data_IF_964132539203
#
_entry.id   IF_964132539203
#
_cell.length_a   1.000
_cell.length_b   1.000
_cell.length_c   1.000
_cell.angle_alpha   90.00
_cell.angle_beta   90.00
_cell.angle_gamma   90.00
#
_symmetry.space_group_name_H-M   'P 1'
#
loop_
_entity.id
_entity.type
_entity.pdbx_description
1 polymer ?
#
# COMPACT_ATOMS: atom_id res chain seq x y z
N UNK A 1 -40.32 3.08 -8.90
CA UNK A 1 -39.46 1.82 -8.65
C UNK A 1 -39.90 1.00 -8.19
N UNK A 2 -39.80 -0.26 -8.45
CA UNK A 2 -39.82 -1.32 -7.28
C UNK A 2 -38.84 -1.56 -7.09
N UNK A 3 -39.15 -2.82 -5.55
CA UNK A 3 -38.15 -2.50 -4.65
C UNK A 3 -37.83 -4.56 -4.73
N UNK A 4 -36.89 -4.56 -4.78
CA UNK A 4 -36.50 -6.05 -4.80
C UNK A 4 -36.34 -6.49 -3.44
N UNK A 5 -37.28 -7.65 -3.22
CA UNK A 5 -37.15 -8.51 -1.96
C UNK A 5 -36.21 -9.38 -2.13
N UNK A 6 -35.55 -9.56 -0.50
CA UNK A 6 -34.81 -10.93 -0.39
C UNK A 6 -35.57 -12.41 -0.65
N UNK A 7 -34.75 -13.14 -0.78
CA UNK A 7 -35.63 -14.61 -0.90
C UNK A 7 -35.28 -15.76 0.47
N UNK A 8 -34.64 -15.23 1.01
CA UNK A 8 -33.86 -16.12 2.26
C UNK A 8 -35.32 -15.93 3.34
N UNK A 9 -35.37 -17.33 3.72
CA UNK A 9 -36.14 -17.54 5.05
C UNK A 9 -36.19 -16.81 6.03
N UNK A 10 -37.05 -15.66 6.68
CA UNK A 10 -37.13 -14.69 7.68
C UNK A 10 -36.38 -13.63 7.41
N UNK A 11 -36.12 -13.26 6.31
CA UNK A 11 -35.32 -12.23 5.76
C UNK A 11 -36.48 -10.85 5.19
N UNK A 12 -36.96 -10.02 5.80
CA UNK A 12 -37.93 -9.13 4.86
C UNK A 12 -36.86 -7.98 4.24
N UNK A 13 -36.03 -7.81 4.43
CA UNK A 13 -34.83 -6.48 3.78
C UNK A 13 -35.50 -6.83 1.96
N UNK A 14 -35.44 -5.12 1.92
CA UNK A 14 -36.02 -4.68 0.22
C UNK A 14 -34.79 -4.07 -0.31
N UNK A 15 -34.02 -3.98 -1.69
CA UNK A 15 -33.31 -3.39 -2.23
C UNK A 15 -33.87 -2.79 -3.71
N UNK A 16 -33.14 -1.54 -3.93
CA UNK A 16 -33.57 -0.57 -4.81
C UNK A 16 -32.71 -1.36 -6.27
N UNK A 17 -31.50 -2.04 -6.01
CA UNK A 17 -30.59 -2.58 -7.38
C UNK A 17 -30.66 -3.96 -7.00
N UNK A 18 -30.62 -4.71 -8.34
CA UNK A 18 -30.33 -6.10 -8.17
C UNK A 18 -28.46 -6.31 -7.59
N UNK A 19 -27.69 -5.98 -7.66
CA UNK A 19 -26.19 -5.60 -7.30
C UNK A 19 -26.55 -5.62 -5.57
N UNK A 20 -27.49 -4.65 -5.15
CA UNK A 20 -27.37 -4.25 -3.32
C UNK A 20 -28.02 -5.45 -2.66
N UNK A 21 -28.90 -6.52 -3.97
CA UNK A 21 -30.14 -7.88 -3.16
C UNK A 21 -28.41 -8.83 -2.90
N UNK A 22 -27.43 -8.89 -3.92
CA UNK A 22 -26.74 -10.22 -4.53
C UNK A 22 -25.62 -9.82 -3.19
N UNK A 23 -25.12 -8.77 -3.01
CA UNK A 23 -24.18 -8.14 -2.04
C UNK A 23 -24.84 -8.57 -0.49
N UNK A 24 -26.20 -8.12 -0.40
CA UNK A 24 -26.96 -8.24 1.18
C UNK A 24 -27.26 -9.76 0.86
N UNK A 25 -27.20 -10.93 0.17
CA UNK A 25 -27.42 -12.16 0.26
C UNK A 25 -26.24 -12.85 1.02
N UNK A 26 -25.43 -12.18 0.53
CA UNK A 26 -23.61 -13.29 1.24
C UNK A 26 -23.92 -13.02 2.81
N UNK A 27 -24.49 -12.00 3.48
CA UNK A 27 -24.97 -12.38 4.94
C UNK A 27 -25.72 -12.93 5.49
N UNK A 28 -26.33 -13.68 4.60
CA UNK A 28 -26.97 -15.13 4.91
C UNK A 28 -25.88 -16.63 4.91
N UNK A 29 -25.06 -15.78 4.56
CA UNK A 29 -23.98 -17.34 4.01
C UNK A 29 -23.22 -17.07 5.37
N UNK A 30 -22.03 -18.25 5.17
CA UNK A 30 -20.94 -18.01 6.10
C UNK A 30 -19.97 -17.06 6.23
N UNK A 31 -19.16 -16.52 7.04
CA UNK A 31 -18.40 -15.89 6.90
C UNK A 31 -16.90 -16.27 5.99
N UNK A 32 -16.59 -15.34 4.94
CA UNK A 32 -15.55 -15.91 4.21
C UNK A 32 -14.08 -15.38 4.41
N UNK A 33 -13.94 -13.95 5.16
CA UNK A 33 -12.82 -13.69 5.29
C UNK A 33 -12.74 -13.38 6.77
N UNK A 34 -11.62 -13.48 6.90
CA UNK A 34 -11.38 -13.57 8.27
C UNK A 34 -9.35 -12.61 8.63
N UNK A 35 -9.85 -11.34 9.62
CA UNK A 35 -8.82 -10.99 9.80
C UNK A 35 -7.65 -11.34 10.03
N UNK A 36 -6.59 -11.15 9.36
CA UNK A 36 -5.45 -12.27 9.70
C UNK A 36 -4.24 -11.42 11.07
N UNK A 37 -4.47 -9.93 11.42
CA UNK A 37 -3.77 -9.53 12.97
C UNK A 37 -3.93 -10.77 13.60
N UNK A 38 -3.30 -11.31 14.32
CA UNK A 38 -3.11 -12.06 15.78
C UNK A 38 -4.00 -11.93 16.73
N UNK A 39 -4.34 -10.90 17.24
CA UNK A 39 -4.97 -10.26 18.53
C UNK A 39 -6.37 -9.81 18.06
N UNK A 40 -6.90 -10.13 16.41
CA UNK A 40 -8.06 -9.75 16.51
C UNK A 40 -9.06 -10.54 16.52
N UNK A 41 -10.25 -10.87 17.18
CA UNK A 41 -11.53 -11.29 17.37
C UNK A 41 -12.24 -11.30 15.87
N UNK A 42 -12.27 -11.14 15.01
CA UNK A 42 -13.04 -10.60 13.72
C UNK A 42 -12.34 -12.16 12.79
N UNK A 43 -12.74 -13.33 13.29
CA UNK A 43 -11.96 -14.32 12.62
C UNK A 43 -13.16 -15.44 12.59
N UNK A 44 -12.96 -16.54 11.48
CA UNK A 44 -14.58 -17.73 11.46
C UNK A 44 -15.45 -16.88 11.56
N UNK A 45 -16.47 -17.37 12.06
CA UNK A 45 -17.70 -16.61 12.05
C UNK A 45 -18.26 -15.70 12.82
N UNK A 46 -16.86 -14.88 13.30
CA UNK A 46 -17.01 -13.04 13.43
C UNK A 46 -16.23 -12.68 12.75
N UNK A 47 -16.08 -13.37 11.36
CA UNK A 47 -15.52 -13.04 10.31
C UNK A 47 -16.33 -11.54 9.18
N UNK A 48 -15.73 -11.33 7.71
CA UNK A 48 -16.59 -10.55 7.20
C UNK A 48 -17.00 -11.61 5.93
N UNK A 49 -18.29 -11.23 5.81
CA UNK A 49 -18.96 -11.78 4.48
C UNK A 49 -18.11 -11.01 2.89
N UNK A 50 -17.70 -9.94 3.42
CA UNK A 50 -17.31 -9.20 2.07
C UNK A 50 -15.57 -8.50 2.25
N UNK A 51 -14.97 -8.65 1.14
CA UNK A 51 -13.46 -8.28 1.16
C UNK A 51 -13.12 -6.76 1.61
N UNK A 52 -14.18 -6.22 1.12
CA UNK A 52 -14.10 -4.56 1.12
C UNK A 52 -14.60 -4.05 2.39
N UNK A 53 -14.95 -4.83 3.72
CA UNK A 53 -15.44 -4.85 4.75
C UNK A 53 -13.75 -5.40 5.87
N UNK A 54 -13.27 -6.34 5.03
CA UNK A 54 -12.13 -6.76 5.51
C UNK A 54 -11.35 -6.09 5.84
N UNK A 55 -10.77 -5.10 4.20
CA UNK A 55 -9.76 -3.53 3.99
C UNK A 55 -10.20 -2.86 4.98
N UNK A 56 -11.43 -2.28 5.03
CA UNK A 56 -11.96 -1.21 5.50
C UNK A 56 -11.64 -1.81 7.40
N UNK A 57 -11.61 -2.63 7.96
CA UNK A 57 -11.66 -3.34 9.13
C UNK A 57 -9.91 -3.15 9.11
N UNK A 58 -9.03 -3.18 8.71
CA UNK A 58 -7.76 -3.58 8.30
C UNK A 58 -7.06 -2.49 8.47
N UNK A 59 -7.54 -1.75 7.69
CA UNK A 59 -7.26 -0.25 7.39
C UNK A 59 -7.54 0.51 8.49
N UNK A 60 -8.48 0.79 9.32
CA UNK A 60 -8.46 1.50 10.13
C UNK A 60 -8.61 0.97 11.53
N UNK A 61 -8.52 -0.11 11.78
CA UNK A 61 -8.87 -0.63 13.30
C UNK A 61 -7.18 -1.62 13.56
N UNK A 62 -6.33 -1.63 12.75
CA UNK A 62 -5.20 -2.14 12.97
C UNK A 62 -3.93 -0.71 12.02
N UNK A 63 -2.66 -0.89 13.18
CA UNK A 63 -1.52 -0.08 12.81
C UNK A 63 -0.53 -0.71 12.45
N UNK A 64 0.21 0.16 11.47
CA UNK A 64 1.32 -0.78 10.87
C UNK A 64 2.32 -1.61 11.95
N UNK A 65 2.21 -2.10 13.16
CA UNK A 65 2.93 -2.54 14.51
C UNK A 65 2.39 -3.49 14.73
N UNK A 66 1.27 -4.06 14.42
CA UNK A 66 0.06 -4.87 14.78
C UNK A 66 0.79 -6.07 13.94
N UNK A 67 0.53 -7.17 14.84
CA UNK A 67 1.23 -8.59 14.16
C UNK A 67 0.11 -9.15 13.27
N UNK A 68 0.60 -10.23 12.28
CA UNK A 68 -0.55 -10.36 11.46
C UNK A 68 0.27 -11.88 11.31
N UNK A 69 -0.29 -13.08 11.06
CA UNK A 69 -0.56 -14.23 10.78
C UNK A 69 -0.50 -14.47 9.28
N UNK A 70 0.11 -15.53 8.36
CA UNK A 70 -0.05 -15.89 7.24
C UNK A 70 -0.43 -17.54 7.72
N UNK A 71 -1.80 -17.86 7.06
CA UNK A 71 -2.62 -18.92 7.00
C UNK A 71 -1.81 -19.80 6.47
N UNK A 72 -0.85 -19.92 5.53
CA UNK A 72 -0.11 -20.68 4.21
C UNK A 72 1.31 -20.93 5.14
N UNK A 73 1.84 -20.30 5.79
CA UNK A 73 3.21 -19.79 6.53
C UNK A 73 2.98 -20.32 7.89
N UNK A 74 2.87 -21.62 8.50
CA UNK A 74 2.49 -21.83 9.92
C UNK A 74 3.74 -21.04 10.68
N UNK A 75 3.07 -20.43 11.83
CA UNK A 75 4.32 -20.02 12.47
C UNK A 75 5.51 -18.92 12.53
N UNK A 76 5.04 -17.83 11.16
CA UNK A 76 5.21 -17.17 11.05
C UNK A 76 4.55 -15.53 11.30
N UNK A 77 5.18 -14.47 11.74
CA UNK A 77 4.11 -13.57 12.57
C UNK A 77 4.93 -12.25 11.31
N UNK A 78 4.21 -11.44 11.16
CA UNK A 78 4.99 -9.91 10.29
C UNK A 78 3.91 -8.96 10.58
N UNK A 79 4.57 -7.67 10.82
CA UNK A 79 3.90 -6.52 10.58
C UNK A 79 3.19 -6.25 9.63
N UNK A 80 1.68 -5.46 9.86
CA UNK A 80 0.92 -5.21 9.17
C UNK A 80 1.51 -5.03 7.69
N UNK A 81 2.51 -3.84 7.58
CA UNK A 81 2.93 -3.61 6.42
C UNK A 81 4.04 -4.69 5.25
N UNK A 82 4.93 -5.45 6.03
CA UNK A 82 5.45 -5.94 5.99
C UNK A 82 4.98 -7.34 5.49
N UNK A 83 3.25 -7.26 6.12
CA UNK A 83 2.68 -8.72 5.60
C UNK A 83 2.18 -8.37 4.47
N UNK A 84 1.86 -7.78 3.89
CA UNK A 84 1.87 -6.93 2.23
C UNK A 84 3.22 -7.41 1.19
N UNK A 85 4.13 -7.01 2.27
CA UNK A 85 5.17 -7.42 1.31
C UNK A 85 5.70 -9.07 1.32
N UNK A 86 5.37 -9.70 1.95
CA UNK A 86 5.33 -11.23 2.49
C UNK A 86 4.29 -11.72 1.09
N UNK A 87 3.10 -11.61 1.31
CA UNK A 87 2.16 -12.19 0.80
C UNK A 87 2.13 -12.05 -0.77
N UNK A 88 2.68 -10.50 -1.05
CA UNK A 88 2.74 -10.19 -2.64
C UNK A 88 3.81 -11.14 -3.66
N UNK A 89 4.96 -11.63 -2.49
CA UNK A 89 6.12 -11.64 -3.44
C UNK A 89 5.82 -13.94 -3.29
N UNK A 90 5.24 -14.22 -2.26
CA UNK A 90 4.85 -15.52 -1.93
C UNK A 90 3.91 -16.09 -2.44
N UNK A 91 2.78 -15.29 -2.75
CA UNK A 91 1.40 -15.82 -2.22
C UNK A 91 0.50 -15.16 -3.16
N UNK A 92 0.70 -15.28 -4.77
CA UNK A 92 0.32 -14.16 -5.48
C UNK A 92 -1.10 -14.85 -6.63
N UNK A 93 -1.78 -15.84 -5.90
CA UNK A 93 -2.76 -16.69 -6.53
C UNK A 93 -4.02 -16.85 -6.04
N UNK A 94 -3.77 -16.92 -4.80
CA UNK A 94 -5.11 -17.74 -4.48
C UNK A 94 -6.10 -16.28 -3.20
N UNK A 95 -7.08 -16.19 -3.57
CA UNK A 95 -8.65 -15.95 -3.06
C UNK A 95 -8.77 -15.91 -1.20
N UNK A 96 -7.53 -15.52 -0.64
CA UNK A 96 -8.27 -15.27 0.92
C UNK A 96 -7.28 -13.94 1.42
N UNK A 97 -8.12 -13.08 1.11
CA UNK A 97 -7.14 -11.21 2.01
C UNK A 97 -6.11 -11.42 1.74
N UNK A 98 -5.39 -11.13 1.04
CA UNK A 98 -4.51 -10.66 0.04
C UNK A 98 -3.75 -9.24 0.39
N UNK A 99 -2.56 -9.31 1.18
CA UNK A 99 -1.57 -8.14 1.81
C UNK A 99 -1.64 -7.55 0.60
N UNK A 100 -1.24 -7.33 0.20
CA UNK A 100 -1.52 -6.39 -1.69
C UNK A 100 -2.27 -5.66 -1.24
N UNK A 101 -3.73 -5.88 -1.10
CA UNK A 101 -4.40 -5.15 -1.16
C UNK A 101 -4.72 -4.34 -0.28
N UNK A 102 -4.24 -4.59 0.98
CA UNK A 102 -4.41 -3.48 2.21
C UNK A 102 -2.94 -2.66 1.57
N UNK A 103 -1.89 -3.21 1.44
CA UNK A 103 -0.68 -1.89 1.21
C UNK A 103 -0.94 -1.16 -0.28
N UNK A 104 -2.95 -1.23 -0.87
CA UNK A 104 -3.16 -0.55 -1.68
C UNK A 104 -3.66 0.95 -1.33
N UNK A 105 -4.04 1.28 0.11
CA UNK A 105 -4.81 2.11 0.76
C UNK A 105 -3.18 3.12 1.46
N UNK A 106 -3.42 4.07 1.36
CA UNK A 106 -2.50 5.12 2.04
C UNK A 106 -3.42 6.00 3.05
N UNK A 107 -3.60 5.91 4.20
CA UNK A 107 -4.05 6.34 5.52
C UNK A 107 -3.51 7.51 6.21
N UNK A 108 -4.31 8.57 6.77
CA UNK A 108 -3.73 9.52 7.62
C UNK A 108 -2.86 9.04 8.67
N UNK A 109 -1.58 9.09 8.77
CA UNK A 109 -0.92 8.77 9.90
C UNK A 109 -1.53 9.65 11.62
N UNK A 110 -2.27 10.62 11.36
CA UNK A 110 -2.96 11.15 12.45
C UNK A 110 -4.24 10.68 12.98
N UNK A 111 -4.01 9.97 14.30
CA UNK A 111 -5.10 9.36 14.62
C UNK A 111 -6.80 9.94 14.69
N UNK A 112 -7.69 9.44 14.49
CA UNK A 112 -8.54 9.64 14.48
C UNK A 112 -9.59 10.95 12.69
N UNK A 113 -8.57 10.59 12.13
CA UNK A 113 -8.17 11.03 10.59
C UNK A 113 -8.98 10.06 9.94
N UNK A 114 -10.21 10.25 9.55
CA UNK A 114 -10.63 9.50 8.33
C UNK A 114 -10.72 9.09 6.77
N UNK A 115 -9.07 9.95 6.80
CA UNK A 115 -8.89 10.06 5.37
C UNK A 115 -8.20 8.94 4.32
N UNK A 116 -7.92 9.01 3.50
CA UNK A 116 -7.38 7.09 3.09
C UNK A 116 -7.52 7.56 1.86
N UNK A 117 -6.40 6.99 0.43
CA UNK A 117 -6.13 7.16 -1.15
C UNK A 117 -6.08 5.45 -1.49
N UNK A 118 -7.16 4.95 -2.29
CA UNK A 118 -6.53 3.91 -3.29
C UNK A 118 -5.83 4.06 -3.99
N UNK A 119 -4.43 3.75 -3.75
CA UNK A 119 -3.55 3.97 -5.40
C UNK A 119 -3.18 2.57 -5.57
N UNK A 120 -4.27 1.63 -5.85
CA UNK A 120 -4.25 0.23 -6.59
C UNK A 120 -4.78 0.40 -8.19
N UNK A 121 -4.64 -0.53 -8.31
CA UNK A 121 -5.29 -0.98 -10.13
C UNK A 121 -6.23 -0.41 -10.42
N UNK A 122 -7.41 -0.28 -9.47
CA UNK A 122 -8.28 0.09 -9.79
C UNK A 122 -8.62 1.35 -8.92
N UNK A 123 -8.20 1.94 -8.00
CA UNK A 123 -7.98 3.38 -7.34
C UNK A 123 -7.86 4.58 -8.29
N UNK A 124 -8.12 5.28 -8.20
CA UNK A 124 -8.20 6.79 -8.63
C UNK A 124 -7.05 7.58 -7.64
N UNK A 125 -6.81 7.17 -6.95
CA UNK A 125 -5.91 8.30 -6.09
C UNK A 125 -4.41 8.18 -6.41
N UNK A 126 -3.75 9.77 -6.11
CA UNK A 126 -2.41 10.25 -5.75
C UNK A 126 -2.20 10.17 -5.00
N UNK A 127 -0.37 9.50 -5.07
CA UNK A 127 -0.18 9.62 -3.51
C UNK A 127 0.00 10.85 -2.86
N UNK A 128 0.10 11.76 -3.67
CA UNK A 128 0.69 13.22 -3.69
C UNK A 128 -0.67 13.85 -2.69
N UNK A 129 -1.72 13.46 -3.18
CA UNK A 129 -2.79 13.78 -2.18
C UNK A 129 -2.88 13.62 -0.33
N UNK A 130 -2.06 12.82 0.11
CA UNK A 130 -1.89 12.74 1.24
C UNK A 130 -0.72 13.95 2.07
N UNK A 131 0.20 14.50 1.03
CA UNK A 131 0.94 15.74 1.36
C UNK A 131 0.07 16.85 1.60
N UNK A 132 -1.05 16.82 0.29
CA UNK A 132 -1.63 18.06 0.23
C UNK A 132 -2.81 18.07 1.38
N UNK A 133 -3.38 16.75 1.75
CA UNK A 133 -4.11 16.27 2.46
C UNK A 133 -3.86 17.06 4.21
N UNK A 134 -2.39 17.01 4.35
CA UNK A 134 -1.55 17.79 5.91
C UNK A 134 -1.70 18.95 5.84
N UNK A 135 -1.87 19.49 4.81
CA UNK A 135 -1.74 21.40 4.29
C UNK A 135 -3.19 21.10 4.41
N UNK A 136 -4.12 20.77 4.02
CA UNK A 136 -5.22 20.81 3.84
C UNK A 136 -6.16 20.59 4.92
N UNK A 137 -5.98 19.90 5.74
CA UNK A 137 -6.88 19.93 6.78
C UNK A 137 -6.32 19.30 8.52
N UNK A 138 -5.34 19.56 8.37
CA UNK A 138 -4.69 19.78 9.70
C UNK A 138 -3.69 20.73 10.06
N UNK A 139 -3.69 21.85 10.70
CA UNK A 139 -2.98 22.54 11.28
C UNK A 139 -1.86 22.29 11.32
N UNK A 140 -0.86 23.35 11.77
CA UNK A 140 0.66 22.86 12.23
C UNK A 140 0.40 22.61 13.75
N UNK A 141 -0.42 22.96 14.63
CA UNK A 141 -0.13 22.45 15.96
C UNK A 141 -0.66 21.11 15.94
N UNK A 142 -1.57 20.60 14.93
CA UNK A 142 -1.83 19.34 15.03
C UNK A 142 -0.87 18.13 14.41
N UNK A 143 -0.03 18.58 13.25
CA UNK A 143 0.36 18.23 12.50
C UNK A 143 2.10 18.34 13.69
N UNK A 144 2.39 18.99 14.34
CA UNK A 144 3.69 18.87 15.51
C UNK A 144 3.08 17.63 16.77
N UNK A 145 1.86 17.53 16.60
CA UNK A 145 1.67 16.50 18.02
C UNK A 145 1.99 15.28 17.67
N UNK A 146 1.56 15.04 16.11
CA UNK A 146 1.61 13.83 15.83
C UNK A 146 2.77 13.74 15.24
N UNK A 147 4.08 14.26 15.57
CA UNK A 147 4.99 14.39 14.54
C UNK A 147 6.07 13.32 13.59
N UNK A 148 6.22 12.19 15.41
CA UNK A 148 6.24 10.98 14.96
C UNK A 148 5.81 10.10 13.93
N UNK A 149 4.64 9.90 14.00
CA UNK A 149 3.29 9.49 13.13
C UNK A 149 3.79 10.12 11.91
N UNK A 150 3.83 10.94 11.12
CA UNK A 150 4.22 11.78 10.17
C UNK A 150 5.63 11.05 9.60
N UNK A 151 6.61 11.28 10.57
CA UNK A 151 7.95 11.32 9.73
C UNK A 151 8.30 9.72 9.68
N UNK A 152 7.55 8.76 10.56
CA UNK A 152 7.75 7.41 9.97
C UNK A 152 7.04 7.04 9.55
N UNK A 153 6.49 7.96 8.74
CA UNK A 153 5.48 7.44 6.78
C UNK A 153 6.07 8.51 5.74
N UNK A 154 7.44 9.18 5.89
CA UNK A 154 8.59 9.80 4.92
C UNK A 154 8.33 10.96 4.72
N UNK A 155 7.29 11.94 5.95
CA UNK A 155 6.97 13.59 5.34
C UNK A 155 7.53 14.44 6.72
N UNK A 156 7.55 15.47 6.31
CA UNK A 156 8.19 16.43 7.47
C UNK A 156 6.88 17.05 8.24
N UNK A 157 6.65 17.02 9.33
CA UNK A 157 5.39 17.76 9.61
C UNK A 157 5.39 19.03 9.97
N UNK A 158 6.10 19.58 9.59
CA UNK A 158 5.78 21.25 9.17
C UNK A 158 5.89 21.84 7.48
N UNK A 159 6.56 21.55 6.86
CA UNK A 159 6.35 21.69 5.38
C UNK A 159 5.23 20.67 5.06
N UNK A 160 5.10 19.35 5.31
CA UNK A 160 4.29 18.37 4.89
C UNK A 160 4.79 17.83 3.33
N UNK A 161 6.05 18.21 3.02
CA UNK A 161 6.96 17.41 1.75
C UNK A 161 7.47 16.29 2.22
N UNK A 162 8.06 15.69 1.25
CA UNK A 162 8.43 14.06 1.15
C UNK A 162 9.88 14.10 1.42
N UNK A 163 10.36 13.50 2.52
CA UNK A 163 11.42 13.53 3.17
C UNK A 163 12.31 11.98 2.56
N UNK A 164 13.61 12.16 2.32
CA UNK A 164 14.49 10.84 1.61
C UNK A 164 14.98 10.83 3.09
N UNK A 165 15.03 9.45 3.61
CA UNK A 165 15.15 9.02 4.77
C UNK A 165 16.93 8.37 4.70
N UNK A 166 17.10 8.54 3.87
CA UNK A 166 18.46 8.15 3.28
C UNK A 166 19.99 9.43 3.26
N UNK A 167 19.69 10.29 2.73
CA UNK A 167 20.45 11.25 2.54
C UNK A 167 20.74 11.97 4.26
N UNK A 168 22.04 12.25 4.74
CA UNK A 168 22.46 13.01 5.96
C UNK A 168 22.07 14.21 6.11
N UNK A 169 21.41 15.31 5.06
CA UNK A 169 20.75 16.51 5.16
C UNK A 169 18.78 16.40 4.53
N UNK A 170 18.41 15.16 5.22
CA UNK A 170 17.03 14.85 4.49
C UNK A 170 16.32 15.69 3.49
N UNK A 171 16.11 15.79 2.24
CA UNK A 171 15.81 16.83 1.37
C UNK A 171 14.32 16.77 1.52
N UNK A 172 13.70 17.83 1.31
CA UNK A 172 12.18 17.71 1.05
C UNK A 172 12.02 17.69 -0.22
N UNK A 173 10.66 17.01 -0.69
CA UNK A 173 10.04 17.14 -2.11
C UNK A 173 8.77 17.30 -2.15
N UNK A 174 8.36 17.72 -3.38
CA UNK A 174 6.64 18.27 -3.03
C UNK A 174 5.86 17.17 -3.35
N UNK A 175 6.28 16.02 -4.59
CA UNK A 175 5.76 15.68 -4.86
C UNK A 175 6.73 13.74 -4.83
N UNK A 176 5.59 12.82 -4.74
CA UNK A 176 6.59 11.47 -4.70
C UNK A 176 7.55 11.33 -6.17
N UNK A 177 6.98 11.27 -7.23
CA UNK A 177 7.97 11.46 -8.24
C UNK A 177 9.09 12.00 -7.80
N UNK A 178 9.37 13.22 -7.85
CA UNK A 178 10.83 14.41 -7.14
C UNK A 178 11.37 13.07 -6.29
N UNK A 179 11.03 12.73 -5.47
CA UNK A 179 11.45 11.79 -4.57
C UNK A 179 12.00 10.81 -5.13
N UNK A 180 11.62 9.69 -6.29
CA UNK A 180 11.78 8.34 -6.71
C UNK A 180 12.90 9.21 -7.43
N UNK A 181 12.64 10.14 -8.14
CA UNK A 181 14.25 10.47 -9.57
C UNK A 181 15.59 10.56 -8.41
N UNK A 182 15.38 11.28 -7.05
CA UNK A 182 16.07 11.56 -6.07
C UNK A 182 16.69 10.00 -5.58
N UNK A 183 15.55 9.15 -5.34
CA UNK A 183 16.56 7.65 -5.14
C UNK A 183 16.80 7.19 -5.70
N UNK A 184 16.32 6.74 -7.32
CA UNK A 184 16.99 6.29 -8.18
C UNK A 184 18.36 7.03 -8.68
N UNK A 185 18.72 8.40 -8.64
CA UNK A 185 20.12 9.10 -8.98
C UNK A 185 21.11 8.69 -8.15
N UNK A 186 20.57 8.95 -6.76
CA UNK A 186 21.30 8.85 -5.37
C UNK A 186 21.72 7.87 -4.60
N UNK A 187 20.63 7.02 -4.86
CA UNK A 187 20.80 5.64 -3.78
C UNK A 187 21.12 4.79 -4.30
N UNK A 188 20.46 4.28 -5.43
CA UNK A 188 20.78 3.05 -6.47
C UNK A 188 21.54 3.04 -6.75
N UNK A 189 22.85 3.43 -6.45
CA UNK A 189 24.44 2.82 -7.03
C UNK A 189 24.92 1.50 -7.24
N UNK A 190 24.03 0.76 -8.71
CA UNK A 190 24.69 -0.27 -9.33
C UNK A 190 22.98 -0.13 -10.23
N UNK A 191 22.11 0.02 -10.32
CA UNK A 191 20.77 -0.33 -11.46
C UNK A 191 21.03 1.31 -12.20
N UNK A 192 21.16 0.88 -13.80
CA UNK A 192 20.26 1.85 -14.61
C UNK A 192 19.37 0.97 -15.34
N UNK A 193 18.25 1.39 -15.43
CA UNK A 193 17.73 1.29 -16.34
C UNK A 193 18.02 1.54 -17.37
N UNK A 194 18.23 0.92 -18.76
CA UNK A 194 19.64 1.01 -19.80
C UNK A 194 19.02 3.14 -20.16
N UNK A 195 20.46 3.42 -20.30
CA UNK A 195 20.13 5.43 -20.59
C UNK A 195 19.91 6.22 -21.64
N UNK A 196 18.61 4.92 -22.22
CA UNK A 196 18.26 5.83 -23.60
C UNK A 196 16.75 6.19 -23.45
N UNK A 197 15.99 5.54 -22.55
CA UNK A 197 14.21 5.56 -22.21
C UNK A 197 14.11 6.10 -21.47
N UNK A 198 14.10 6.62 -20.31
CA UNK A 198 13.49 7.33 -19.31
C UNK A 198 13.97 8.67 -19.64
N UNK A 199 14.94 9.27 -20.10
CA UNK A 199 15.09 10.79 -20.34
C UNK A 199 14.20 10.88 -21.72
N UNK A 200 14.37 10.20 -22.75
CA UNK A 200 13.56 10.71 -23.96
C UNK A 200 12.08 10.77 -23.81
N UNK A 201 11.88 9.69 -23.22
CA UNK A 201 9.99 9.87 -22.60
C UNK A 201 9.64 11.53 -21.93
N UNK A 202 10.97 11.86 -20.90
CA UNK A 202 10.69 13.15 -19.99
C UNK A 202 10.67 14.42 -21.18
N UNK A 203 11.47 14.78 -22.23
CA UNK A 203 11.25 16.13 -23.23
C UNK A 203 10.27 16.06 -23.46
N UNK A 204 9.23 15.08 -23.75
CA UNK A 204 8.23 14.64 -24.76
C UNK A 204 6.89 14.94 -24.05
N UNK A 205 7.00 15.21 -22.96
CA UNK A 205 5.66 15.57 -21.53
C UNK A 205 4.30 14.83 -21.78
N UNK A 206 4.73 13.80 -22.35
CA UNK A 206 3.53 12.76 -21.98
C UNK A 206 3.48 11.82 -20.61
N UNK A 207 3.78 12.59 -20.15
CA UNK A 207 3.45 11.84 -18.37
C UNK A 207 2.20 12.42 -17.65
N UNK A 208 1.10 11.95 -18.28
CA UNK A 208 -0.02 11.89 -17.52
C UNK A 208 -0.06 11.07 -15.99
N UNK A 209 -1.53 12.02 -15.50
CA UNK A 209 -1.93 11.06 -14.18
C UNK A 209 -2.19 9.55 -13.45
N UNK A 210 -1.94 8.88 -14.25
CA UNK A 210 -1.58 7.39 -14.26
C UNK A 210 -0.33 6.69 -13.57
N UNK A 211 0.91 7.24 -13.54
CA UNK A 211 1.72 6.53 -13.47
C UNK A 211 2.27 5.53 -11.94
N UNK A 212 1.35 5.61 -11.11
CA UNK A 212 1.25 4.52 -10.66
C UNK A 212 1.35 3.12 -10.72
N UNK A 213 0.73 3.09 -12.14
CA UNK A 213 0.66 1.37 -12.75
C UNK A 213 0.40 1.56 -14.24
N UNK A 214 1.07 3.11 -14.97
CA UNK A 214 1.10 3.08 -16.23
C UNK A 214 2.81 2.38 -16.79
N UNK A 215 3.67 1.88 -15.97
CA UNK A 215 4.38 1.18 -16.43
C UNK A 215 4.09 -0.17 -17.22
N UNK A 216 3.21 0.23 -18.12
CA UNK A 216 2.64 -1.11 -18.74
C UNK A 216 1.57 -0.97 -20.08
N UNK A 217 2.22 0.03 -21.00
CA UNK A 217 2.06 -0.05 -22.73
C UNK A 217 3.49 0.83 -23.59
N UNK A 218 4.47 -0.19 -23.56
CA UNK A 218 4.82 -0.30 -24.65
C UNK A 218 6.64 -0.51 -24.51
N UNK A 219 7.42 -0.26 -23.20
CA UNK A 219 8.46 -0.64 -23.18
C UNK A 219 8.87 -0.81 -21.40
N UNK A 220 7.88 -0.69 -20.87
CA UNK A 220 7.89 -1.01 -19.48
C UNK A 220 7.01 -2.31 -19.10
N UNK A 221 7.64 -3.40 -18.61
CA UNK A 221 6.41 -4.46 -18.27
C UNK A 221 6.40 -5.03 -16.91
N UNK A 222 5.70 -4.78 -15.65
CA UNK A 222 5.48 -5.10 -14.50
C UNK A 222 5.90 -6.58 -13.86
N UNK A 223 6.05 -7.39 -14.93
CA UNK A 223 5.53 -8.94 -14.49
C UNK A 223 7.45 -9.92 -15.05
N UNK A 224 7.94 -8.81 -15.08
CA UNK A 224 9.99 -9.47 -15.86
C UNK A 224 10.45 -9.54 -14.15
N UNK A 225 10.84 -11.10 -13.96
CA UNK A 225 11.13 -11.04 -13.14
C UNK A 225 12.95 -10.61 -12.76
N UNK A 226 13.46 -10.46 -11.27
CA UNK A 226 14.59 -10.13 -11.17
C UNK A 226 15.79 -9.60 -11.87
N UNK A 227 15.65 -9.27 -13.33
CA UNK A 227 16.66 -9.56 -14.50
C UNK A 227 16.69 -7.85 -14.44
N UNK A 228 15.66 -7.04 -14.12
CA UNK A 228 15.63 -5.44 -14.47
C UNK A 228 16.72 -5.00 -13.34
N UNK A 229 17.19 -5.50 -12.02
CA UNK A 229 17.77 -4.94 -11.25
C UNK A 229 19.75 -5.39 -10.99
N UNK A 230 19.99 -5.43 -12.00
CA UNK A 230 21.15 -5.89 -12.52
C UNK A 230 22.35 -6.62 -11.07
N UNK A 231 21.50 -6.66 -10.27
CA UNK A 231 21.82 -7.72 -8.90
C UNK A 231 21.92 -9.25 -9.42
N UNK A 232 23.64 -9.38 -9.80
CA UNK A 232 24.10 -11.36 -9.65
C UNK A 232 24.16 -11.46 -8.40
N UNK A 233 24.39 -10.78 -6.89
CA UNK A 233 24.84 -10.69 -6.13
C UNK A 233 23.66 -11.15 -4.80
N UNK A 234 24.23 -11.71 -4.02
CA UNK A 234 23.30 -11.65 -2.54
C UNK A 234 22.74 -10.79 -1.94
N UNK A 235 21.93 -10.66 -1.30
CA UNK A 235 21.08 -10.19 -0.11
C UNK A 235 22.11 -9.06 0.54
N UNK A 236 23.27 -9.94 0.93
CA UNK A 236 24.32 -9.07 1.82
C UNK A 236 25.12 -7.82 0.94
N UNK A 237 24.90 -7.31 -0.22
CA UNK A 237 25.57 -6.92 -0.81
C UNK A 237 24.33 -4.95 -0.42
N UNK A 238 23.32 -5.32 0.03
CA UNK A 238 22.44 -4.25 0.15
C UNK A 238 22.94 -3.18 0.89
N UNK A 239 23.28 -1.80 0.83
CA UNK A 239 23.37 -0.50 1.50
C UNK A 239 22.45 -0.95 2.99
N UNK A 240 23.05 -0.95 4.37
CA UNK A 240 22.66 -1.13 5.39
C UNK A 240 21.66 0.04 5.48
N UNK A 241 21.30 1.09 5.64
CA UNK A 241 20.60 2.16 5.49
C UNK A 241 19.17 2.19 4.28
N UNK A 242 19.77 1.69 3.62
CA UNK A 242 18.47 1.03 2.92
C UNK A 242 17.45 0.10 3.46
N UNK A 243 18.01 -0.83 3.97
CA UNK A 243 17.59 -1.88 5.22
C UNK A 243 16.77 -1.25 6.42
N UNK A 244 17.49 -0.21 7.06
CA UNK A 244 17.11 0.22 8.11
C UNK A 244 15.92 1.13 8.05
N UNK A 245 16.05 1.63 6.59
CA UNK A 245 14.68 2.56 6.20
C UNK A 245 13.66 1.96 5.13
N UNK A 246 14.03 0.50 4.95
CA UNK A 246 12.71 0.06 3.90
C UNK A 246 11.24 0.29 4.27
N UNK A 247 11.04 0.59 5.37
CA UNK A 247 9.49 0.65 6.08
C UNK A 247 8.83 1.90 5.86
N UNK A 248 9.67 2.88 5.32
CA UNK A 248 9.73 4.14 5.22
C UNK A 248 9.58 4.46 3.75
N UNK A 249 10.47 3.76 3.27
CA UNK A 249 10.58 3.32 1.68
C UNK A 249 9.28 2.97 1.27
N UNK A 250 8.89 2.07 2.04
CA UNK A 250 7.52 1.24 1.40
C UNK A 250 6.56 2.33 1.53
N UNK A 251 6.33 2.79 2.85
CA UNK A 251 4.93 4.07 2.95
C UNK A 251 5.15 4.93 1.57
N UNK A 252 6.43 5.26 1.53
CA UNK A 252 6.45 6.67 0.09
C UNK A 252 6.27 5.59 -0.84
N UNK A 253 6.29 4.60 -1.60
CA UNK A 253 6.51 4.22 -2.30
C UNK A 253 6.50 2.91 -2.55
N UNK A 254 4.87 1.98 -2.60
CA UNK A 254 4.03 0.99 -2.94
C UNK A 254 4.73 0.44 -3.75
N UNK A 255 5.26 0.51 -4.78
CA UNK A 255 5.88 -0.71 -5.57
C UNK A 255 7.20 -0.66 -5.10
N UNK A 256 7.76 -0.29 -3.96
CA UNK A 256 8.79 -1.16 -3.13
C UNK A 256 9.13 -2.35 -2.64
N UNK A 257 7.81 -2.68 -2.50
CA UNK A 257 7.75 -4.22 -2.56
C UNK A 257 8.54 -5.20 -3.25
N UNK A 258 8.86 -4.81 -4.35
CA UNK A 258 9.35 -5.66 -5.09
C UNK A 258 11.00 -5.40 -5.32
N UNK A 259 11.75 -4.28 -4.27
CA UNK A 259 12.82 -4.95 -3.76
C UNK A 259 13.68 -5.58 -3.11
N UNK A 260 14.69 -5.77 -3.85
CA UNK A 260 15.11 -7.05 -3.32
C UNK A 260 15.17 -7.21 -1.69
N UNK A 261 15.78 -5.56 -1.32
CA UNK A 261 15.59 -5.29 0.32
C UNK A 261 14.62 -6.06 1.21
N UNK A 262 13.79 -6.90 1.07
CA UNK A 262 12.87 -7.90 1.25
C UNK A 262 13.31 -9.03 1.26
N UNK A 263 14.41 -9.52 0.38
CA UNK A 263 14.65 -10.91 0.42
C UNK A 263 14.23 -11.90 1.90
N UNK A 264 14.70 -11.12 3.13
CA UNK A 264 14.51 -12.23 4.47
C UNK A 264 12.86 -12.15 4.30
N UNK A 265 12.08 -11.60 4.11
CA UNK A 265 10.61 -11.67 4.09
C UNK A 265 10.31 -12.28 3.36
N UNK A 266 10.78 -13.32 1.93
CA UNK A 266 10.66 -14.14 0.83
C UNK A 266 10.41 -15.25 1.84
#
# INVERSE_FOLDING_TARGET
>A
MELIKCDSPKCEKTFKRKSELRRHQLSHSEARYSCPAIDCNRKGKNGFHREDKLIDHVTQGHDDEGYFSCVRCPNRSFLRDTFAVHTANNHSNHLTSDGLLINQYRTCPIPRCSFRINVGRTGKGNLDELPQHFIDKHDLKGRRMYAQSIKNRGYDPETAEIVCPLCVHHPGFKTHFEFYHHFLETHNDGITPNELDAKSCFEKGEFTRHAVYSFGASSWQPWRPWRFWGYNESPESLPREIYEHRRTLLSLWPAFIYHPVWADLK
#
